data_IF_213963569811
#
_entry.id   IF_213963569811
#
_cell.length_a   1.000
_cell.length_b   1.000
_cell.length_c   1.000
_cell.angle_alpha   90.00
_cell.angle_beta   90.00
_cell.angle_gamma   90.00
#
_symmetry.space_group_name_H-M   'P 1'
#
loop_
_entity.id
_entity.type
_entity.pdbx_description
1 polymer ?
#
# COMPACT_ATOMS: atom_id res chain seq x y z
N UNK A 1 -37.45 -16.27 -0.30
CA UNK A 1 -36.94 -15.69 0.46
C UNK A 1 -36.77 -16.89 1.74
N UNK A 2 -35.51 -16.83 2.43
CA UNK A 2 -35.35 -18.15 2.87
C UNK A 2 -35.79 -17.09 4.38
N UNK A 3 -36.25 -18.12 5.54
CA UNK A 3 -36.73 -17.51 6.89
C UNK A 3 -35.68 -17.41 7.79
N UNK A 4 -34.40 -17.40 7.50
CA UNK A 4 -33.29 -16.71 7.76
C UNK A 4 -33.35 -15.18 7.41
N UNK A 5 -33.53 -14.59 6.11
CA UNK A 5 -33.52 -13.42 5.87
C UNK A 5 -34.34 -12.25 6.28
N UNK A 6 -35.52 -12.79 7.32
CA UNK A 6 -36.31 -12.45 8.14
C UNK A 6 -36.41 -12.31 9.11
N UNK A 7 -35.93 -13.68 9.71
CA UNK A 7 -35.26 -13.87 11.32
C UNK A 7 -34.40 -12.27 11.54
N UNK A 8 -32.90 -12.38 11.00
CA UNK A 8 -31.94 -11.53 11.12
C UNK A 8 -32.80 -10.12 11.58
N UNK A 9 -32.99 -9.05 10.38
CA UNK A 9 -33.39 -8.43 11.03
C UNK A 9 -34.29 -7.75 11.96
N UNK A 10 -35.66 -8.73 12.19
CA UNK A 10 -36.24 -8.70 13.46
C UNK A 10 -35.47 -8.36 14.74
N UNK A 11 -34.56 -10.14 14.94
CA UNK A 11 -33.69 -10.11 15.72
C UNK A 11 -32.85 -8.76 16.34
N UNK A 12 -32.22 -8.20 15.56
CA UNK A 12 -31.28 -6.64 15.61
C UNK A 12 -32.26 -5.71 15.96
N UNK A 13 -33.22 -5.81 15.32
CA UNK A 13 -34.45 -4.77 15.80
C UNK A 13 -34.80 -5.00 17.16
N UNK A 14 -35.25 -6.23 17.42
CA UNK A 14 -35.30 -6.22 19.39
C UNK A 14 -34.49 -6.04 19.94
N UNK A 15 -33.17 -6.23 20.23
CA UNK A 15 -32.04 -6.12 20.44
C UNK A 15 -31.66 -4.83 20.66
N UNK A 16 -31.89 -3.77 19.35
CA UNK A 16 -31.84 -2.40 19.87
C UNK A 16 -32.89 -1.81 20.49
N UNK A 17 -34.17 -2.00 20.41
CA UNK A 17 -35.23 -1.14 21.52
C UNK A 17 -34.97 -1.76 22.75
N UNK A 18 -34.51 -3.51 23.20
CA UNK A 18 -33.91 -4.08 24.58
C UNK A 18 -32.92 -2.69 24.84
N UNK A 19 -31.88 -2.57 24.59
CA UNK A 19 -30.86 -1.95 24.66
C UNK A 19 -31.61 -0.39 24.72
N UNK A 20 -31.82 0.40 24.51
CA UNK A 20 -32.71 1.88 24.28
C UNK A 20 -33.21 1.79 25.67
N UNK A 21 -33.89 0.57 26.10
CA UNK A 21 -35.02 0.55 26.95
C UNK A 21 -33.94 0.46 28.68
N UNK A 22 -32.81 -0.37 28.52
CA UNK A 22 -32.16 -0.27 29.66
C UNK A 22 -31.00 0.64 29.40
N UNK A 23 -30.90 1.39 28.53
CA UNK A 23 -30.31 2.95 28.76
C UNK A 23 -31.03 3.78 29.36
N UNK A 24 -32.24 3.57 28.76
CA UNK A 24 -33.45 4.87 29.66
C UNK A 24 -33.34 4.29 31.34
N UNK A 25 -33.60 2.95 31.70
CA UNK A 25 -33.37 2.35 33.07
C UNK A 25 -32.68 2.77 33.85
N UNK A 26 -31.22 2.40 32.88
CA UNK A 26 -29.70 3.13 34.07
C UNK A 26 -30.28 4.64 34.18
N UNK A 27 -30.42 5.05 33.19
CA UNK A 27 -30.68 6.77 33.59
C UNK A 27 -31.72 7.61 34.42
N UNK A 28 -32.75 6.49 34.55
CA UNK A 28 -33.22 6.87 35.48
C UNK A 28 -33.10 6.58 37.02
N UNK A 29 -32.42 5.80 36.83
CA UNK A 29 -32.14 5.08 38.24
C UNK A 29 -30.94 6.04 38.69
N UNK A 30 -30.47 6.89 38.53
CA UNK A 30 -28.85 7.44 38.23
C UNK A 30 -27.87 6.86 39.03
N UNK A 31 -27.50 5.31 37.58
CA UNK A 31 -26.51 4.32 37.91
C UNK A 31 -26.14 4.59 39.67
N UNK A 32 -27.07 4.56 40.75
CA UNK A 32 -26.53 3.62 41.80
C UNK A 32 -26.96 2.31 41.24
N UNK A 33 -28.10 1.55 40.89
CA UNK A 33 -27.83 0.13 41.06
C UNK A 33 -27.11 -0.63 39.88
N UNK A 34 -26.12 -1.24 40.95
CA UNK A 34 -25.40 -2.08 40.20
C UNK A 34 -25.66 -3.26 39.32
N UNK A 35 -27.16 -3.70 39.37
CA UNK A 35 -27.47 -4.65 38.65
C UNK A 35 -27.53 -4.11 37.25
N UNK A 36 -27.71 -3.03 37.17
CA UNK A 36 -28.78 -2.52 35.82
C UNK A 36 -27.36 -2.03 35.04
N UNK A 37 -26.58 -1.41 35.35
CA UNK A 37 -25.13 -1.37 35.18
C UNK A 37 -24.53 -2.76 34.23
N UNK A 38 -24.58 -3.41 34.99
CA UNK A 38 -23.87 -5.45 34.94
C UNK A 38 -25.02 -5.28 33.86
N UNK A 39 -25.52 -5.42 33.81
CA UNK A 39 -26.84 -5.64 32.57
C UNK A 39 -26.53 -5.53 31.02
N UNK A 40 -26.71 -3.73 31.22
CA UNK A 40 -26.40 -2.67 30.36
C UNK A 40 -24.79 -3.36 29.52
N UNK A 41 -23.72 -3.97 30.33
CA UNK A 41 -22.22 -4.06 29.90
C UNK A 41 -22.51 -5.38 29.22
N UNK A 42 -23.27 -6.23 29.67
CA UNK A 42 -23.25 -7.91 28.93
C UNK A 42 -24.13 -7.60 27.67
N UNK A 43 -25.11 -6.78 27.64
CA UNK A 43 -25.85 -6.76 26.03
C UNK A 43 -25.08 -5.79 24.94
N UNK A 44 -24.50 -4.76 25.75
CA UNK A 44 -23.04 -4.07 24.40
C UNK A 44 -21.97 -4.82 24.70
N UNK A 45 -21.63 -6.24 25.25
CA UNK A 45 -20.45 -7.14 24.64
C UNK A 45 -21.64 -7.98 23.93
N UNK A 46 -22.88 -8.69 23.62
CA UNK A 46 -23.27 -9.67 23.31
C UNK A 46 -23.44 -8.77 21.98
N UNK A 47 -23.89 -7.54 21.51
CA UNK A 47 -24.19 -7.09 20.52
C UNK A 47 -22.87 -7.02 20.16
N UNK A 48 -21.35 -6.43 20.24
CA UNK A 48 -20.55 -6.69 19.63
C UNK A 48 -19.82 -7.80 18.95
N UNK A 49 -20.30 -8.63 19.99
CA UNK A 49 -19.90 -10.53 19.69
C UNK A 49 -20.56 -10.47 18.61
N UNK A 50 -22.07 -10.55 17.97
CA UNK A 50 -23.06 -10.79 17.28
C UNK A 50 -22.47 -10.02 16.08
N UNK A 51 -21.96 -8.86 16.01
CA UNK A 51 -22.15 -8.12 15.03
C UNK A 51 -20.45 -8.71 14.72
N UNK A 52 -19.38 -8.88 15.37
CA UNK A 52 -18.23 -9.90 14.81
C UNK A 52 -18.29 -11.06 14.21
N UNK A 53 -19.62 -11.97 14.69
CA UNK A 53 -19.59 -13.25 14.22
C UNK A 53 -20.45 -12.97 12.95
N UNK A 54 -20.87 -11.93 12.53
CA UNK A 54 -21.93 -11.83 11.40
C UNK A 54 -20.83 -11.05 10.01
N UNK A 55 -19.49 -11.09 10.68
CA UNK A 55 -18.80 -10.70 9.89
C UNK A 55 -18.08 -11.97 9.40
N UNK A 56 -18.48 -12.99 9.48
CA UNK A 56 -18.07 -14.36 8.87
C UNK A 56 -17.71 -14.61 7.49
N UNK A 57 -18.38 -13.70 7.00
CA UNK A 57 -17.96 -13.43 5.48
C UNK A 57 -16.28 -12.88 5.00
N UNK A 58 -15.52 -13.46 4.30
CA UNK A 58 -14.12 -12.88 4.02
C UNK A 58 -13.99 -11.94 3.06
N UNK A 59 -15.22 -10.93 3.49
CA UNK A 59 -14.69 -9.35 2.76
C UNK A 59 -13.97 -8.48 3.71
N UNK A 60 -12.81 -7.96 3.22
CA UNK A 60 -11.50 -7.46 3.68
C UNK A 60 -12.59 -6.31 4.99
N UNK A 61 -11.66 -5.93 6.04
CA UNK A 61 -11.86 -4.64 6.90
C UNK A 61 -12.35 -3.78 6.11
N UNK A 62 -13.37 -3.24 6.50
CA UNK A 62 -14.17 -2.02 5.37
C UNK A 62 -13.36 -1.04 6.14
N UNK A 63 -11.81 -0.94 5.88
CA UNK A 63 -10.94 0.54 6.09
C UNK A 63 -12.30 1.79 5.19
N UNK A 64 -12.31 2.42 6.34
CA UNK A 64 -12.98 3.81 5.96
C UNK A 64 -12.21 4.99 5.05
N UNK A 65 -10.46 4.16 4.71
CA UNK A 65 -9.67 4.99 4.31
C UNK A 65 -9.82 4.09 2.88
N UNK A 66 -10.10 4.48 1.75
CA UNK A 66 -9.26 3.65 0.76
C UNK A 66 -7.79 4.16 0.89
N UNK A 67 -6.85 2.98 0.47
CA UNK A 67 -5.82 3.10 0.55
C UNK A 67 -5.19 3.76 -0.94
N UNK A 68 -4.95 5.22 -0.93
CA UNK A 68 -3.89 5.75 -2.24
C UNK A 68 -3.34 4.72 -2.50
N UNK A 69 -3.08 3.89 -3.67
CA UNK A 69 -2.26 3.13 -4.01
C UNK A 69 -0.68 3.63 -4.39
N UNK A 70 -0.08 3.23 -3.80
CA UNK A 70 1.45 3.83 -3.37
C UNK A 70 2.41 3.30 -4.59
N UNK A 71 3.28 4.26 -5.22
CA UNK A 71 3.93 3.76 -6.56
C UNK A 71 4.85 2.62 -6.00
N UNK A 72 5.20 1.37 -5.98
CA UNK A 72 5.60 0.06 -5.29
C UNK A 72 6.90 -0.44 -6.56
N UNK A 73 7.64 -0.53 -6.34
CA UNK A 73 9.40 -0.42 -7.11
C UNK A 73 9.97 -2.14 -6.89
N UNK A 74 10.19 -2.97 -7.71
CA UNK A 74 10.94 -3.43 -7.38
C UNK A 74 11.80 -4.55 -8.75
N UNK A 75 12.85 -4.80 -8.40
CA UNK A 75 14.28 -4.87 -9.48
C UNK A 75 14.37 -6.44 -10.09
N UNK A 76 14.66 -6.94 -10.71
CA UNK A 76 14.80 -8.66 -10.99
C UNK A 76 15.95 -8.93 -10.64
N UNK A 77 16.65 -8.17 -10.65
CA UNK A 77 18.18 -8.72 -10.11
C UNK A 77 18.20 -8.65 -9.10
N UNK A 78 17.35 -7.68 -8.32
CA UNK A 78 17.65 -6.84 -6.38
C UNK A 78 18.02 -7.60 -5.31
N UNK A 79 19.53 -7.95 -5.06
CA UNK A 79 20.23 -8.36 -4.11
C UNK A 79 20.03 -8.22 -2.61
N UNK A 80 20.16 -8.88 -1.48
CA UNK A 80 19.99 -8.41 -0.32
C UNK A 80 20.47 -6.64 -0.23
N UNK A 81 22.10 -6.76 -1.10
CA UNK A 81 22.79 -5.35 -1.00
C UNK A 81 22.43 -4.20 -2.15
N UNK A 82 21.47 -5.20 -2.67
CA UNK A 82 21.22 -3.65 -4.13
C UNK A 82 20.99 -4.52 -5.48
N UNK A 83 21.65 -4.46 -6.52
CA UNK A 83 21.54 -4.35 -7.71
C UNK A 83 23.08 -4.55 -8.09
N UNK A 84 24.00 -5.15 -8.58
CA UNK A 84 24.68 -5.39 -8.78
C UNK A 84 24.95 -5.62 -10.60
N UNK A 85 25.36 -5.30 -11.82
CA UNK A 85 25.71 -5.17 -12.71
C UNK A 85 26.86 -5.52 -13.66
N UNK A 86 27.08 -5.99 -14.74
CA UNK A 86 28.76 -5.91 -15.95
C UNK A 86 28.09 -5.23 -16.92
N UNK A 87 28.73 -4.01 -16.85
CA UNK A 87 28.03 -3.22 -17.99
C UNK A 87 28.62 -3.27 -19.73
N UNK A 88 29.29 -4.58 -19.60
CA UNK A 88 30.12 -5.38 -21.00
C UNK A 88 29.15 -6.59 -21.56
N UNK A 89 28.64 -7.00 -20.04
CA UNK A 89 27.62 -8.37 -20.79
C UNK A 89 26.53 -8.00 -20.62
N UNK A 90 25.52 -7.14 -20.14
CA UNK A 90 24.53 -6.36 -20.37
C UNK A 90 24.22 -5.19 -19.83
N UNK A 91 23.21 -3.72 -19.85
CA UNK A 91 23.19 -2.29 -19.77
C UNK A 91 21.92 -2.38 -19.24
N UNK A 92 20.96 -3.33 -19.04
CA UNK A 92 19.51 -3.14 -18.85
C UNK A 92 19.03 -3.72 -17.56
N UNK A 93 18.62 -3.01 -17.35
CA UNK A 93 18.18 -3.19 -15.99
C UNK A 93 16.63 -3.53 -16.11
N UNK A 94 16.12 -4.60 -15.57
CA UNK A 94 14.49 -4.91 -15.89
C UNK A 94 13.41 -4.76 -14.70
N UNK A 95 12.59 -4.21 -14.08
CA UNK A 95 11.81 -3.74 -12.86
C UNK A 95 10.44 -3.68 -13.31
N UNK A 96 9.36 -3.98 -11.85
CA UNK A 96 8.10 -4.29 -11.71
C UNK A 96 7.42 -2.71 -10.87
N UNK A 97 6.71 -2.09 -11.64
CA UNK A 97 6.16 -1.02 -11.16
C UNK A 97 4.75 -1.42 -10.76
N UNK A 98 4.11 -1.07 -9.42
CA UNK A 98 3.13 -1.45 -8.42
C UNK A 98 2.59 0.00 -8.16
N UNK A 99 0.41 -0.29 -8.42
CA UNK A 99 0.04 0.87 -8.23
C UNK A 99 0.49 2.37 -9.00
N UNK A 100 0.86 1.74 -10.33
CA UNK A 100 1.23 3.38 -10.82
C UNK A 100 -0.09 3.89 -11.40
N UNK A 101 0.41 5.48 -10.93
CA UNK A 101 -0.48 6.63 -11.21
C UNK A 101 -0.13 7.66 -12.29
N UNK A 102 1.03 7.54 -12.20
CA UNK A 102 1.39 8.88 -13.32
C UNK A 102 1.90 8.29 -14.80
N UNK A 103 1.94 8.81 -15.84
CA UNK A 103 2.12 8.23 -16.75
C UNK A 103 3.52 8.30 -17.91
N UNK A 104 3.93 8.96 -17.18
CA UNK A 104 5.46 8.77 -17.01
C UNK A 104 6.71 9.09 -15.84
N UNK A 105 7.42 8.23 -15.66
CA UNK A 105 8.70 7.90 -14.77
C UNK A 105 9.93 8.35 -15.21
N UNK A 106 11.04 8.14 -14.38
CA UNK A 106 12.16 8.30 -14.80
C UNK A 106 13.21 7.80 -13.87
N UNK A 107 14.37 7.81 -14.10
CA UNK A 107 15.28 7.75 -12.70
C UNK A 107 16.49 8.28 -13.20
N UNK A 108 17.35 8.52 -12.16
CA UNK A 108 19.04 8.98 -11.98
C UNK A 108 19.73 8.22 -11.22
N UNK A 109 21.27 8.21 -11.59
CA UNK A 109 22.13 7.48 -10.82
C UNK A 109 23.20 8.23 -10.70
N UNK A 110 23.53 8.24 -9.71
CA UNK A 110 24.49 9.16 -8.70
C UNK A 110 25.26 8.54 -8.15
N UNK A 111 26.28 9.18 -7.55
CA UNK A 111 26.92 8.94 -6.22
C UNK A 111 26.58 8.66 -4.82
N UNK A 112 27.40 8.72 -3.96
CA UNK A 112 27.22 9.06 -2.89
C UNK A 112 27.22 10.49 -1.94
N UNK A 113 27.84 11.39 -2.97
CA UNK A 113 27.75 12.78 -2.74
C UNK A 113 26.76 13.37 -3.28
N UNK A 114 25.30 12.47 -4.15
CA UNK A 114 24.43 13.09 -4.97
C UNK A 114 25.16 13.69 -6.43
N UNK A 115 26.01 13.44 -6.50
CA UNK A 115 26.88 14.15 -8.27
C UNK A 115 26.15 12.89 -9.17
N UNK A 116 25.62 13.41 -10.17
CA UNK A 116 24.21 12.75 -10.72
C UNK A 116 25.08 12.54 -12.15
N UNK A 117 25.15 11.05 -12.74
CA UNK A 117 26.32 10.48 -13.57
C UNK A 117 25.18 10.22 -15.13
N UNK A 118 24.09 9.96 -14.38
CA UNK A 118 23.04 9.70 -15.88
C UNK A 118 21.30 10.18 -15.63
N UNK A 119 20.55 10.52 -16.33
CA UNK A 119 19.40 10.67 -16.20
C UNK A 119 18.77 9.69 -17.32
N UNK A 120 17.29 9.20 -16.85
CA UNK A 120 16.42 8.74 -18.51
C UNK A 120 15.49 9.08 -17.91
N UNK A 121 14.33 8.07 -19.30
CA UNK A 121 13.02 7.77 -18.45
C UNK A 121 12.99 6.29 -18.35
N UNK A 122 12.25 5.55 -17.90
CA UNK A 122 11.47 4.59 -17.49
C UNK A 122 10.73 4.00 -18.61
N UNK A 123 11.42 2.96 -19.40
CA UNK A 123 10.47 2.69 -20.35
C UNK A 123 9.48 1.02 -20.10
N UNK A 124 8.34 1.68 -20.08
CA UNK A 124 7.71 0.74 -20.00
C UNK A 124 7.50 -0.38 -21.07
N UNK A 125 7.34 -1.37 -20.81
CA UNK A 125 7.25 -2.79 -22.04
C UNK A 125 6.72 -3.20 -23.09
N UNK A 126 5.19 -2.02 -23.12
CA UNK A 126 4.40 -2.16 -23.79
C UNK A 126 4.72 -0.28 -24.82
N UNK A 127 5.65 -0.09 -24.50
CA UNK A 127 5.76 1.68 -24.37
C UNK A 127 4.76 2.61 -23.62
N UNK A 128 3.91 2.41 -22.74
CA UNK A 128 2.91 3.35 -22.06
C UNK A 128 2.90 2.50 -20.58
N UNK A 129 2.77 3.58 -19.51
CA UNK A 129 2.38 3.27 -18.17
C UNK A 129 1.09 3.67 -18.18
N UNK A 130 0.20 2.44 -18.74
CA UNK A 130 -1.48 2.58 -18.23
C UNK A 130 -2.43 1.66 -17.55
N UNK A 131 -1.34 0.76 -17.32
CA UNK A 131 -1.52 -0.46 -16.34
C UNK A 131 -1.28 -0.46 -14.82
N UNK A 132 -1.97 -1.14 -13.99
CA UNK A 132 -1.72 -0.82 -12.41
C UNK A 132 -0.65 -1.67 -12.06
N UNK A 133 -0.19 -2.30 -13.19
CA UNK A 133 0.97 -3.34 -12.70
C UNK A 133 2.19 -3.43 -14.30
N UNK A 134 3.24 -2.81 -14.30
CA UNK A 134 3.76 -2.71 -15.32
C UNK A 134 5.38 -2.88 -15.39
N UNK A 135 5.90 -3.68 -16.35
CA UNK A 135 7.04 -3.90 -16.48
C UNK A 135 7.91 -2.72 -17.17
N UNK A 136 9.18 -2.76 -16.50
CA UNK A 136 9.88 -1.56 -17.10
C UNK A 136 11.27 -1.63 -17.55
N UNK A 137 12.15 -0.99 -18.32
CA UNK A 137 13.25 -1.40 -18.51
C UNK A 137 13.93 0.11 -17.76
N UNK A 138 15.72 -0.22 -17.84
CA UNK A 138 16.00 1.04 -17.47
C UNK A 138 17.44 0.89 -18.24
N UNK A 139 17.90 1.51 -19.36
CA UNK A 139 19.22 1.80 -19.97
C UNK A 139 20.22 2.27 -19.21
N UNK A 140 21.10 1.54 -18.73
CA UNK A 140 22.28 2.55 -18.48
C UNK A 140 23.07 2.82 -19.03
N UNK A 141 23.81 3.85 -19.19
CA UNK A 141 25.13 4.04 -19.93
C UNK A 141 26.62 3.18 -19.83
N UNK A 142 26.77 2.75 -20.92
CA UNK A 142 28.48 1.95 -20.88
C UNK A 142 29.43 2.97 -20.65
N UNK A 143 29.20 4.53 -20.42
CA UNK A 143 30.28 5.04 -20.15
C UNK A 143 30.75 4.95 -18.94
N UNK A 144 29.82 4.51 -17.72
CA UNK A 144 29.66 4.93 -16.50
C UNK A 144 30.74 3.86 -16.13
N UNK A 145 31.71 4.23 -15.26
CA UNK A 145 32.92 3.95 -14.33
C UNK A 145 32.56 2.54 -13.43
N UNK A 146 33.24 1.31 -13.33
CA UNK A 146 33.26 0.57 -12.14
C UNK A 146 33.01 1.19 -10.96
N UNK A 147 32.16 1.10 -10.00
CA UNK A 147 31.79 1.65 -8.48
C UNK A 147 30.55 1.54 -8.30
N UNK A 148 30.36 1.84 -6.80
CA UNK A 148 29.22 2.11 -5.88
C UNK A 148 27.95 3.47 -6.29
N UNK A 149 27.04 3.31 -6.30
CA UNK A 149 26.17 4.27 -6.82
C UNK A 149 24.55 4.29 -6.79
N UNK A 150 23.84 5.19 -6.71
CA UNK A 150 22.46 4.75 -5.97
C UNK A 150 21.31 5.55 -7.74
N UNK A 151 20.76 4.23 -7.38
CA UNK A 151 19.91 4.65 -8.46
C UNK A 151 18.56 4.88 -7.98
N UNK A 152 17.76 6.06 -8.24
CA UNK A 152 16.65 7.31 -7.87
C UNK A 152 15.72 7.05 -8.88
N UNK A 153 14.18 6.49 -8.36
CA UNK A 153 13.52 6.49 -9.41
C UNK A 153 11.97 7.66 -9.04
N UNK A 154 11.89 8.24 -10.36
CA UNK A 154 10.85 9.65 -9.91
C UNK A 154 9.27 9.45 -10.32
N UNK A 155 8.73 9.94 -10.21
CA UNK A 155 7.04 9.89 -10.96
C UNK A 155 6.58 11.07 -11.83
N UNK A 156 7.95 11.57 -12.58
CA UNK A 156 7.76 12.70 -12.87
C UNK A 156 8.95 12.55 -14.09
N UNK A 157 9.18 13.39 -15.40
CA UNK A 157 9.55 13.05 -16.43
C UNK A 157 11.43 13.72 -15.94
N UNK A 158 12.22 13.31 -16.77
CA UNK A 158 13.52 13.61 -16.78
C UNK A 158 13.93 15.62 -16.25
N UNK A 159 13.45 16.44 -17.07
CA UNK A 159 13.17 17.39 -16.72
C UNK A 159 12.93 18.43 -15.40
N UNK A 160 11.72 17.23 -14.53
CA UNK A 160 10.84 17.83 -13.55
C UNK A 160 11.35 16.62 -12.59
N UNK A 161 12.92 16.07 -12.29
CA UNK A 161 13.26 15.45 -11.29
C UNK A 161 13.58 16.30 -10.26
N UNK A 162 12.72 15.88 -8.86
CA UNK A 162 13.38 16.72 -7.84
C UNK A 162 13.14 15.97 -6.43
N UNK A 163 14.46 15.54 -5.71
CA UNK A 163 15.05 14.87 -4.30
C UNK A 163 13.95 14.47 -3.55
N UNK A 164 12.83 15.59 -3.51
CA UNK A 164 11.62 15.54 -2.43
C UNK A 164 10.84 14.41 -3.07
N UNK A 165 10.54 13.79 -4.52
CA UNK A 165 9.85 13.23 -5.23
C UNK A 165 10.48 12.03 -5.16
N UNK A 166 11.14 11.33 -4.71
CA UNK A 166 12.05 9.96 -4.88
C UNK A 166 10.86 8.89 -4.43
N UNK A 167 10.27 7.85 -5.57
CA UNK A 167 9.47 7.38 -5.26
C UNK A 167 10.10 5.55 -4.72
N UNK A 168 11.53 5.51 -5.16
CA UNK A 168 12.38 4.22 -4.86
C UNK A 168 13.82 5.09 -5.10
N UNK A 169 14.64 4.02 -4.11
CA UNK A 169 16.10 3.94 -4.20
C UNK A 169 16.47 2.71 -4.02
N UNK A 170 17.66 2.83 -4.73
CA UNK A 170 18.31 1.79 -4.71
C UNK A 170 20.02 1.61 -4.76
N UNK A 171 20.22 0.71 -3.98
CA UNK A 171 22.35 0.52 -4.21
C UNK A 171 22.47 -0.09 -5.47
N UNK A 172 23.36 0.61 -6.52
CA UNK A 172 23.89 0.06 -7.82
C UNK A 172 25.05 -0.09 -7.51
N UNK A 173 25.45 -1.14 -7.72
CA UNK A 173 26.94 -1.31 -8.19
C UNK A 173 27.23 -2.20 -9.17
N UNK A 174 28.66 -1.25 -10.12
CA UNK A 174 28.88 -1.36 -11.69
C UNK A 174 30.18 -2.48 -11.13
N UNK A 175 30.52 -3.39 -11.97
CA UNK A 175 31.64 -4.26 -11.90
C UNK A 175 32.33 -4.25 -13.18
N UNK A 176 33.47 -4.37 -13.09
CA UNK A 176 34.21 -4.27 -14.33
C UNK A 176 34.35 -6.57 -14.69
N UNK A 177 34.24 -6.74 -15.46
CA UNK A 177 35.30 -8.27 -16.01
C UNK A 177 36.69 -8.52 -15.20
#
# INVERSE_FOLDING_TARGET
MTKKEIILPITVLGLTLLFAGICVAVFLTNGKSKKWVTRKMKIGGLMLTLTAASCNGGGGEVMCYETVAVNNIWMENQGEKGIEIMLDTGNVLTGHLTGAQDSVYSFSVSDKNNQIFQRGELLANDGKFDQMNEIFTIKLDKSLSPGDYILHMFPTGVETQDSSNIISQMNLKIKND
#
